data_IF_819444348565
#
_entry.id   IF_819444348565
#
_cell.length_a   1.000
_cell.length_b   1.000
_cell.length_c   1.000
_cell.angle_alpha   90.00
_cell.angle_beta   90.00
_cell.angle_gamma   90.00
#
_symmetry.space_group_name_H-M   'P 1'
#
loop_
_entity.id
_entity.type
_entity.pdbx_description
1 polymer ?
#
# COMPACT_ATOMS: atom_id res chain seq x y z
N UNK A 1 -8.56 9.78 -12.37
CA UNK A 1 -8.23 8.30 -10.97
C UNK A 1 -9.28 7.51 -10.87
N UNK A 2 -9.31 6.00 -10.82
CA UNK A 2 -9.99 5.48 -9.86
C UNK A 2 -9.73 4.29 -9.20
N UNK A 3 -10.96 3.79 -8.94
CA UNK A 3 -10.65 2.90 -7.61
C UNK A 3 -11.82 1.79 -7.74
N UNK A 4 -10.52 0.69 -7.31
CA UNK A 4 -11.38 -0.92 -7.89
C UNK A 4 -11.00 -1.10 -6.10
N UNK A 5 -12.36 -1.96 -5.29
CA UNK A 5 -12.53 -2.56 -4.28
C UNK A 5 -13.06 -3.55 -4.75
N UNK A 6 -12.73 -4.66 -3.67
CA UNK A 6 -13.35 -5.94 -3.71
C UNK A 6 -12.40 -7.20 -2.83
N UNK A 7 -13.35 -8.69 -3.08
CA UNK A 7 -12.69 -9.55 -2.38
C UNK A 7 -11.46 -9.85 -3.03
N UNK A 8 -10.89 -9.84 -4.45
CA UNK A 8 -10.01 -10.75 -4.82
C UNK A 8 -8.37 -10.23 -4.56
N UNK A 9 -7.67 -11.01 -4.21
CA UNK A 9 -6.12 -10.55 -3.44
C UNK A 9 -5.80 -10.76 -5.12
N UNK A 10 -4.36 -10.15 -4.87
CA UNK A 10 -3.55 -10.17 -6.22
C UNK A 10 -2.35 -11.32 -6.06
N UNK A 11 -3.35 -12.52 -6.58
CA UNK A 11 -2.45 -13.58 -6.72
C UNK A 11 -3.27 -15.12 -7.35
N UNK A 12 -2.66 -15.78 -7.95
CA UNK A 12 -3.31 -16.35 -9.60
C UNK A 12 -4.86 -16.89 -9.10
N UNK A 13 -4.76 -17.29 -7.56
CA UNK A 13 -6.00 -17.89 -6.90
C UNK A 13 -7.22 -17.05 -7.39
N UNK A 14 -7.05 -15.62 -6.89
CA UNK A 14 -8.06 -15.11 -6.86
C UNK A 14 -8.36 -14.19 -8.15
N UNK A 15 -7.43 -14.05 -8.92
CA UNK A 15 -7.65 -13.76 -10.25
C UNK A 15 -7.97 -14.32 -11.26
N UNK A 16 -7.59 -16.12 -11.18
CA UNK A 16 -7.86 -17.12 -12.14
C UNK A 16 -9.18 -17.81 -11.62
N UNK A 17 -8.87 -18.24 -10.32
CA UNK A 17 -9.63 -19.67 -10.19
C UNK A 17 -10.77 -19.23 -9.43
N UNK A 18 -10.84 -18.57 -8.20
CA UNK A 18 -11.49 -18.61 -7.26
C UNK A 18 -12.90 -17.60 -7.78
N UNK A 19 -14.16 -17.63 -6.80
CA UNK A 19 -15.28 -16.64 -7.22
C UNK A 19 -15.00 -15.51 -6.23
N UNK A 20 -14.66 -14.29 -7.31
CA UNK A 20 -14.04 -12.98 -6.29
C UNK A 20 -15.26 -12.18 -7.08
N UNK A 21 -15.22 -10.84 -6.13
CA UNK A 21 -16.19 -9.71 -6.88
C UNK A 21 -15.24 -8.51 -6.48
N UNK A 22 -15.37 -7.71 -7.29
CA UNK A 22 -14.69 -6.18 -7.88
C UNK A 22 -15.97 -4.76 -8.05
N UNK A 23 -15.64 -4.06 -7.33
CA UNK A 23 -16.42 -2.68 -7.74
C UNK A 23 -15.51 -1.94 -8.62
N UNK A 24 -15.69 -1.26 -9.51
CA UNK A 24 -14.85 -0.17 -9.85
C UNK A 24 -15.72 1.26 -9.71
N UNK A 25 -14.88 2.11 -9.37
CA UNK A 25 -15.63 3.44 -9.54
C UNK A 25 -14.45 4.65 -9.82
N UNK A 26 -14.63 5.62 -10.90
CA UNK A 26 -14.11 6.37 -11.41
C UNK A 26 -14.45 7.86 -11.24
N UNK A 27 -15.17 8.01 -9.98
CA UNK A 27 -15.30 9.29 -9.34
C UNK A 27 -13.75 10.08 -8.63
N UNK A 28 -13.36 10.98 -9.49
CA UNK A 28 -11.89 11.20 -9.45
C UNK A 28 -11.38 12.29 -7.61
N UNK A 29 -12.44 12.79 -7.71
CA UNK A 29 -12.78 13.77 -6.36
C UNK A 29 -13.09 12.74 -5.06
N UNK A 30 -13.71 11.59 -5.09
CA UNK A 30 -13.89 10.62 -3.83
C UNK A 30 -13.08 9.88 -4.34
N UNK A 31 -12.14 9.62 -5.02
CA UNK A 31 -10.96 8.81 -4.96
C UNK A 31 -9.53 9.04 -4.22
N UNK A 32 -9.38 10.79 -4.73
CA UNK A 32 -8.33 11.42 -4.49
C UNK A 32 -8.39 11.28 -2.97
N UNK A 33 -9.96 12.21 -2.37
CA UNK A 33 -10.20 12.12 -0.65
C UNK A 33 -9.49 11.14 -0.49
N UNK A 34 -10.62 9.34 -0.88
CA UNK A 34 -10.00 8.01 -0.02
C UNK A 34 -8.34 8.49 0.07
N UNK A 35 -7.46 8.45 -1.28
CA UNK A 35 -6.20 8.38 -1.09
C UNK A 35 -5.34 9.51 -0.34
N UNK A 36 -5.69 10.44 -0.10
CA UNK A 36 -5.56 11.35 0.73
C UNK A 36 -5.77 10.87 2.52
N UNK A 37 -6.85 10.55 2.96
CA UNK A 37 -7.36 9.96 3.60
C UNK A 37 -6.31 8.97 4.29
N UNK A 38 -6.68 7.66 3.48
CA UNK A 38 -5.58 6.31 3.88
C UNK A 38 -4.04 7.10 4.26
N UNK A 39 -3.42 7.78 3.23
CA UNK A 39 -2.40 7.75 3.44
C UNK A 39 -1.93 9.07 4.81
N UNK A 40 -2.49 9.38 4.91
CA UNK A 40 -2.83 10.49 6.26
C UNK A 40 -2.43 9.64 7.39
N UNK A 41 -3.65 8.67 7.10
CA UNK A 41 -3.62 7.87 8.67
C UNK A 41 -2.25 7.19 8.49
N UNK A 42 -1.86 6.52 7.68
CA UNK A 42 -0.79 5.78 7.68
C UNK A 42 1.09 6.16 7.72
N UNK A 43 0.54 7.28 7.33
CA UNK A 43 2.07 8.75 7.26
C UNK A 43 2.34 9.56 8.54
N UNK A 44 1.03 9.81 9.34
CA UNK A 44 1.11 10.98 9.98
C UNK A 44 1.04 12.15 9.59
N UNK A 45 0.58 12.12 8.27
CA UNK A 45 0.23 13.51 7.79
C UNK A 45 1.37 14.19 6.65
N UNK A 46 2.52 13.11 6.62
CA UNK A 46 3.68 12.85 6.01
C UNK A 46 3.80 12.79 4.61
N UNK A 47 3.00 11.52 4.12
CA UNK A 47 2.80 11.28 3.01
C UNK A 47 1.82 11.35 1.92
N UNK A 48 0.39 12.00 2.62
CA UNK A 48 -0.53 12.21 1.73
C UNK A 48 -0.64 13.21 0.74
N UNK A 49 0.50 14.00 0.41
CA UNK A 49 0.94 15.07 -0.60
C UNK A 49 0.36 14.38 -2.35
N UNK A 50 -0.08 15.47 -2.96
CA UNK A 50 -0.35 15.23 -4.29
C UNK A 50 0.62 15.04 -5.48
N UNK A 51 1.73 15.90 -4.89
CA UNK A 51 2.84 15.62 -5.93
C UNK A 51 3.59 14.31 -5.41
N UNK A 52 4.02 13.19 -6.39
CA UNK A 52 4.34 12.05 -5.98
C UNK A 52 5.95 12.23 -6.11
N UNK A 53 6.59 12.73 -6.11
CA UNK A 53 8.27 13.02 -5.99
C UNK A 53 7.98 13.66 -4.50
N UNK A 54 7.38 14.34 -3.66
CA UNK A 54 7.44 14.68 -2.27
C UNK A 54 6.97 13.08 -1.52
N UNK A 55 6.01 12.76 -1.79
CA UNK A 55 5.14 11.81 -1.17
C UNK A 55 6.24 10.51 -0.81
N UNK A 56 6.97 9.81 -2.29
CA UNK A 56 7.84 8.77 -2.38
C UNK A 56 8.97 8.91 -1.17
N UNK A 57 9.34 10.55 -1.16
CA UNK A 57 10.72 10.80 -0.61
C UNK A 57 9.89 10.97 1.31
N UNK A 58 8.95 11.11 1.38
CA UNK A 58 8.32 10.93 2.80
C UNK A 58 8.07 9.63 3.03
N UNK A 59 7.57 8.59 2.37
CA UNK A 59 7.55 7.21 2.23
C UNK A 59 8.66 6.55 2.62
N UNK A 60 9.64 6.72 1.73
CA UNK A 60 11.21 6.59 2.17
C UNK A 60 12.07 7.01 3.85
N UNK A 61 11.64 8.04 3.69
CA UNK A 61 12.05 8.39 5.18
C UNK A 61 11.39 7.62 6.53
N UNK A 62 10.02 7.84 6.44
CA UNK A 62 9.68 6.78 7.34
C UNK A 62 9.24 5.44 7.56
N UNK A 63 10.16 4.80 6.24
CA UNK A 63 10.35 3.44 6.38
C UNK A 63 11.34 3.32 6.63
N UNK A 64 12.67 3.61 6.76
CA UNK A 64 13.62 3.96 6.86
C UNK A 64 14.00 3.92 8.31
N UNK A 65 13.14 5.29 9.50
CA UNK A 65 12.92 5.40 10.68
C UNK A 65 12.08 3.95 11.33
N UNK A 66 11.54 3.69 10.51
CA UNK A 66 10.31 2.39 11.09
C UNK A 66 11.15 1.27 11.03
N UNK A 67 12.41 0.59 10.47
CA UNK A 67 13.62 -0.05 9.96
C UNK A 67 14.19 0.00 11.31
N UNK A 68 14.61 1.66 11.58
CA UNK A 68 16.02 1.78 12.69
C UNK A 68 15.09 1.34 13.98
N UNK A 69 13.88 1.57 14.43
CA UNK A 69 13.03 2.00 15.21
C UNK A 69 12.72 -0.30 15.94
N UNK A 70 12.32 -0.56 14.47
CA UNK A 70 12.33 -1.93 14.70
C UNK A 70 13.23 -2.81 15.37
N UNK A 71 14.58 -2.11 14.70
CA UNK A 71 15.59 -2.87 15.28
C UNK A 71 16.11 -2.84 15.96
N UNK A 72 15.72 -1.21 16.87
CA UNK A 72 15.74 -1.34 18.08
C UNK A 72 14.89 -1.83 19.31
N UNK A 73 13.92 -2.55 18.96
CA UNK A 73 12.87 -3.04 19.69
C UNK A 73 11.85 -2.11 19.95
N UNK A 74 11.65 -0.53 19.34
CA UNK A 74 10.80 -0.04 19.92
C UNK A 74 9.83 0.40 19.01
N UNK A 75 8.26 1.12 19.47
CA UNK A 75 7.17 1.11 18.72
C UNK A 75 7.72 1.87 17.44
N UNK A 76 7.40 1.61 16.46
CA UNK A 76 6.98 2.70 14.96
C UNK A 76 6.75 3.96 15.11
N UNK A 77 7.49 4.67 14.04
CA UNK A 77 6.87 6.04 13.81
C UNK A 77 5.87 6.69 13.45
N UNK A 78 5.22 5.64 12.65
CA UNK A 78 4.06 5.46 11.78
C UNK A 78 3.78 4.09 11.36
N UNK A 79 2.58 4.12 11.03
CA UNK A 79 2.28 2.66 10.61
C UNK A 79 2.87 2.11 9.25
N UNK A 80 3.04 3.13 8.33
CA UNK A 80 3.72 2.58 7.34
C UNK A 80 4.51 1.95 7.14
N UNK A 81 4.97 0.76 6.51
CA UNK A 81 6.55 -0.30 6.60
C UNK A 81 6.35 -0.56 5.27
N UNK A 82 7.97 -0.85 4.71
CA UNK A 82 8.26 -1.42 3.39
C UNK A 82 7.39 -2.86 3.36
N UNK A 83 6.97 -2.84 1.69
CA UNK A 83 6.65 -4.05 1.20
C UNK A 83 7.72 -5.23 1.31
N UNK A 84 7.38 -6.03 1.77
CA UNK A 84 7.96 -7.43 1.79
C UNK A 84 7.84 -8.07 0.68
N UNK A 85 9.25 -7.85 0.03
CA UNK A 85 9.56 -8.73 -1.13
C UNK A 85 10.50 -9.87 -0.91
N UNK A 86 9.64 -11.27 -0.58
CA UNK A 86 10.42 -12.26 -0.83
C UNK A 86 10.65 -12.77 -2.14
N UNK A 87 11.94 -13.43 -2.66
CA UNK A 87 12.15 -13.78 -4.05
C UNK A 87 11.14 -14.46 -4.74
N UNK A 88 10.42 -14.54 -5.65
CA UNK A 88 9.30 -15.18 -6.46
C UNK A 88 10.03 -16.60 -6.76
N UNK A 89 9.47 -17.55 -5.53
CA UNK A 89 10.01 -18.31 -5.91
C UNK A 89 8.98 -19.23 -6.52
N UNK A 90 8.66 -19.15 -8.08
CA UNK A 90 7.86 -20.25 -8.70
C UNK A 90 8.68 -21.72 -8.82
N UNK A 91 8.15 -22.34 -7.70
CA UNK A 91 8.09 -23.45 -7.81
C UNK A 91 6.44 -24.23 -8.01
N UNK A 92 6.19 -24.72 -9.14
CA UNK A 92 4.53 -25.50 -9.21
C UNK A 92 4.27 -24.66 -10.32
N UNK A 93 4.83 -25.04 -11.83
CA UNK A 93 4.24 -25.25 -12.91
C UNK A 93 4.59 -26.25 -13.58
N UNK A 94 4.30 -27.71 -13.34
CA UNK A 94 4.20 -28.69 -13.58
C UNK A 94 3.30 -29.87 -12.43
#
# INVERSE_FOLDING_TARGET
>A
MYTTQGSANINTRSMMGDSELNICHEYADTTQQLRRRLWGLHTGNKGAQDDPDIAFKAWELIIKRNKELKAAKQQPYVSLVEFYYSKANYKDLD
#
